data_IF_122483700203
#
_entry.id   IF_122483700203
#
_cell.length_a   1.000
_cell.length_b   1.000
_cell.length_c   1.000
_cell.angle_alpha   90.00
_cell.angle_beta   90.00
_cell.angle_gamma   90.00
#
_symmetry.space_group_name_H-M   'P 1'
#
loop_
_entity.id
_entity.type
_entity.pdbx_description
1 polymer ?
#
# COMPACT_ATOMS: atom_id res chain seq x y z
N UNK A 1 -26.63 52.58 20.38
CA UNK A 1 -25.94 53.98 19.29
C UNK A 1 -24.49 53.67 20.42
N UNK A 2 -23.28 53.64 19.45
CA UNK A 2 -22.19 53.11 19.85
C UNK A 2 -20.82 54.17 19.99
N UNK A 3 -21.25 55.30 20.37
CA UNK A 3 -20.58 56.32 20.42
C UNK A 3 -21.07 57.64 21.53
N UNK A 4 -20.44 57.99 22.90
CA UNK A 4 -21.30 59.48 23.38
C UNK A 4 -20.58 60.27 22.55
N UNK A 5 -22.00 61.19 22.28
CA UNK A 5 -21.70 62.57 21.94
C UNK A 5 -21.10 63.89 23.14
N UNK A 6 -19.23 63.87 22.93
CA UNK A 6 -18.97 64.76 23.79
C UNK A 6 -19.57 65.83 23.01
N UNK A 7 -20.18 66.50 23.59
CA UNK A 7 -20.36 67.84 23.16
C UNK A 7 -20.19 68.66 25.09
N UNK A 8 -18.89 69.19 24.58
CA UNK A 8 -18.37 70.26 25.71
C UNK A 8 -17.58 70.73 24.88
N UNK A 9 -17.28 72.38 24.90
CA UNK A 9 -16.09 73.05 24.50
C UNK A 9 -15.22 73.55 25.61
N UNK A 10 -14.66 72.35 25.54
CA UNK A 10 -13.59 72.22 27.06
C UNK A 10 -12.11 71.89 25.84
N UNK A 11 -11.46 72.75 26.06
CA UNK A 11 -9.65 72.64 25.71
C UNK A 11 -9.41 71.90 24.46
N UNK A 12 -9.75 71.61 23.51
CA UNK A 12 -8.81 71.16 21.68
C UNK A 12 -7.85 70.55 22.18
N UNK A 13 -6.74 71.30 22.73
CA UNK A 13 -5.65 70.97 23.07
C UNK A 13 -5.27 69.81 24.02
N UNK A 14 -6.37 69.76 25.14
CA UNK A 14 -6.60 68.58 26.14
C UNK A 14 -6.95 66.77 25.11
N UNK A 15 -7.93 66.95 24.57
CA UNK A 15 -8.54 66.46 23.94
C UNK A 15 -8.10 65.61 22.87
N UNK A 16 -7.12 66.96 21.88
CA UNK A 16 -5.84 66.39 20.99
C UNK A 16 -4.70 65.39 22.23
N UNK A 17 -4.22 65.97 22.98
CA UNK A 17 -3.29 64.76 23.82
C UNK A 17 -4.18 63.99 24.12
N UNK A 18 -5.50 63.77 24.45
CA UNK A 18 -5.52 62.32 25.19
C UNK A 18 -6.44 61.05 24.08
N UNK A 19 -6.61 61.74 22.69
CA UNK A 19 -6.36 61.21 21.24
C UNK A 19 -5.42 60.36 21.05
N UNK A 20 -4.71 61.05 21.22
CA UNK A 20 -2.90 60.77 20.77
C UNK A 20 -2.61 60.03 21.73
N UNK A 21 -3.03 59.35 22.58
CA UNK A 21 -2.02 58.97 23.98
C UNK A 21 -3.18 57.28 24.30
N UNK A 22 -4.77 57.66 24.07
CA UNK A 22 -5.56 56.49 23.47
C UNK A 22 -4.78 55.94 22.17
N UNK A 23 -4.71 56.62 20.87
CA UNK A 23 -4.02 55.80 19.84
C UNK A 23 -2.60 55.28 20.05
N UNK A 24 -1.82 56.27 20.57
CA UNK A 24 -0.50 55.45 20.85
C UNK A 24 -0.29 53.80 21.71
N UNK A 25 -1.10 54.12 22.98
CA UNK A 25 -1.43 52.75 23.58
C UNK A 25 -2.07 51.32 22.53
N UNK A 26 -3.36 52.11 21.94
CA UNK A 26 -3.78 51.01 20.85
C UNK A 26 -2.98 50.43 19.76
N UNK A 27 -1.71 51.35 19.24
CA UNK A 27 -0.99 50.93 18.31
C UNK A 27 0.14 50.11 19.19
N UNK A 28 0.83 49.77 20.45
CA UNK A 28 0.92 48.69 20.77
C UNK A 28 0.70 47.32 20.61
N UNK A 29 -0.66 47.22 21.20
CA UNK A 29 -1.92 46.16 20.89
C UNK A 29 -1.45 46.02 19.22
N UNK A 30 -1.49 46.41 18.20
CA UNK A 30 -1.47 46.47 16.89
C UNK A 30 -0.01 45.82 16.23
N UNK A 31 0.71 46.19 16.55
CA UNK A 31 2.27 45.75 16.82
C UNK A 31 2.77 44.29 17.56
N UNK A 32 1.93 43.85 18.28
CA UNK A 32 2.61 42.74 19.14
C UNK A 32 1.44 41.28 18.52
N UNK A 33 0.37 41.58 18.39
CA UNK A 33 -0.65 40.93 17.46
C UNK A 33 0.19 41.03 16.27
N UNK A 34 0.61 42.06 15.46
CA UNK A 34 0.97 41.61 14.52
C UNK A 34 2.20 40.95 13.98
N UNK A 35 3.22 41.01 14.88
CA UNK A 35 4.46 39.52 14.81
C UNK A 35 3.66 38.39 15.50
N UNK A 36 2.57 38.28 15.94
CA UNK A 36 2.42 36.72 16.53
C UNK A 36 1.54 36.12 15.05
N UNK A 37 0.60 37.34 14.59
CA UNK A 37 0.12 36.86 13.13
C UNK A 37 1.27 36.73 12.07
N UNK A 38 2.18 37.61 11.57
CA UNK A 38 3.46 36.89 10.90
C UNK A 38 4.14 35.48 11.70
N UNK A 39 4.17 35.28 13.09
CA UNK A 39 5.17 33.93 13.30
C UNK A 39 4.23 33.28 12.32
N UNK A 40 3.02 33.09 12.47
CA UNK A 40 1.93 32.06 12.67
C UNK A 40 1.68 31.98 11.44
N UNK A 41 1.78 32.51 10.06
CA UNK A 41 1.70 32.69 8.91
C UNK A 41 2.49 32.06 8.58
N UNK A 42 4.44 32.53 9.19
CA UNK A 42 5.37 31.73 8.90
C UNK A 42 5.01 30.32 8.55
N UNK A 43 5.06 29.73 9.65
CA UNK A 43 4.40 28.23 9.96
C UNK A 43 3.32 27.73 9.45
N UNK A 44 2.30 28.42 9.25
CA UNK A 44 1.19 27.87 8.01
C UNK A 44 2.11 27.66 6.62
N UNK A 45 3.18 28.89 6.46
CA UNK A 45 3.67 28.69 4.85
C UNK A 45 4.80 26.41 4.65
N UNK A 46 5.21 26.96 6.12
CA UNK A 46 6.58 26.02 6.30
C UNK A 46 5.70 24.35 6.18
N UNK A 47 4.06 24.43 7.16
CA UNK A 47 3.48 23.23 7.05
C UNK A 47 2.43 23.00 5.67
N UNK A 48 2.67 24.52 4.94
CA UNK A 48 1.89 24.09 3.26
C UNK A 48 3.10 23.44 2.16
N UNK A 49 4.89 23.97 2.96
CA UNK A 49 5.65 23.45 1.92
C UNK A 49 6.08 21.71 2.59
N UNK A 50 5.89 21.38 3.57
CA UNK A 50 5.63 20.28 4.27
C UNK A 50 4.77 19.52 3.53
N UNK A 51 3.39 19.68 3.41
CA UNK A 51 2.13 18.68 2.73
C UNK A 51 2.36 18.76 1.52
N UNK A 52 3.13 19.75 0.50
CA UNK A 52 3.22 19.63 -0.88
C UNK A 52 4.23 18.43 -1.30
N UNK A 53 5.11 18.47 0.18
CA UNK A 53 6.36 17.13 -0.42
C UNK A 53 5.42 15.74 -0.18
N UNK A 54 4.90 15.80 1.05
CA UNK A 54 4.29 14.73 1.72
C UNK A 54 2.97 13.87 0.53
N UNK A 55 2.66 14.63 -0.43
CA UNK A 55 1.96 14.88 -1.09
C UNK A 55 2.48 14.16 -2.57
N UNK A 56 3.85 14.92 -3.18
CA UNK A 56 4.45 14.56 -3.73
C UNK A 56 5.14 13.23 -3.52
N UNK A 57 5.70 12.89 -2.41
CA UNK A 57 5.66 11.54 -2.53
C UNK A 57 4.96 10.55 -2.24
N UNK A 58 4.00 10.78 -1.84
CA UNK A 58 2.91 9.98 -1.77
C UNK A 58 2.56 9.64 -3.61
N UNK A 59 1.79 11.02 -4.22
CA UNK A 59 2.16 10.62 -5.74
C UNK A 59 2.82 9.26 -6.59
N UNK A 60 4.51 9.92 -6.03
CA UNK A 60 5.50 9.13 -6.79
C UNK A 60 5.36 7.74 -6.55
N UNK A 61 4.76 7.06 -4.72
CA UNK A 61 4.50 5.82 -4.52
C UNK A 61 3.61 5.36 -5.54
N UNK A 62 2.51 6.25 -5.51
CA UNK A 62 1.33 5.61 -6.44
C UNK A 62 1.49 5.35 -7.72
N UNK A 63 2.43 5.93 -8.17
CA UNK A 63 2.74 5.85 -9.46
C UNK A 63 3.47 4.68 -9.18
N UNK A 64 5.03 3.77 -8.90
CA UNK A 64 5.97 3.31 -8.67
C UNK A 64 4.77 1.93 -8.65
N UNK A 65 3.58 1.97 -7.64
CA UNK A 65 2.57 0.86 -7.21
C UNK A 65 1.68 0.83 -8.37
N UNK A 66 1.62 1.39 -9.50
CA UNK A 66 0.51 1.34 -10.65
C UNK A 66 1.54 0.44 -11.45
N UNK A 67 3.24 0.88 -11.78
CA UNK A 67 3.57 0.24 -12.85
C UNK A 67 3.87 -1.69 -12.37
N UNK A 68 4.21 -1.18 -10.74
CA UNK A 68 4.41 -2.79 -10.23
C UNK A 68 3.41 -3.91 -10.48
N UNK A 69 2.07 -3.23 -10.02
CA UNK A 69 0.96 -3.50 -10.51
C UNK A 69 0.13 -4.51 -12.00
N UNK A 70 0.80 -3.24 -12.92
CA UNK A 70 1.07 -3.29 -14.14
C UNK A 70 1.82 -5.24 -14.56
N UNK A 71 2.92 -4.97 -14.06
CA UNK A 71 3.85 -5.43 -14.08
C UNK A 71 3.76 -7.20 -13.74
N UNK A 72 2.97 -7.26 -12.50
CA UNK A 72 3.16 -8.18 -11.31
C UNK A 72 1.30 -9.36 -12.21
N UNK A 73 -0.01 -8.19 -13.05
CA UNK A 73 -0.73 -8.84 -13.56
C UNK A 73 -0.06 -9.29 -14.80
N UNK A 74 0.42 -8.78 -15.37
CA UNK A 74 1.43 -9.78 -16.84
C UNK A 74 2.18 -10.38 -16.08
N UNK A 75 3.04 -10.73 -15.73
CA UNK A 75 4.00 -11.93 -14.90
C UNK A 75 2.66 -12.73 -14.26
N UNK A 76 1.63 -12.56 -13.85
CA UNK A 76 0.80 -13.43 -13.41
C UNK A 76 0.17 -14.09 -14.64
N UNK A 77 -0.64 -13.44 -15.28
CA UNK A 77 -0.98 -14.01 -17.09
C UNK A 77 -0.24 -15.04 -17.91
N UNK A 78 0.99 -14.11 -17.33
CA UNK A 78 2.09 -15.25 -18.22
C UNK A 78 2.55 -16.82 -17.56
N UNK A 79 2.30 -16.88 -16.12
CA UNK A 79 2.08 -17.93 -15.44
C UNK A 79 1.01 -18.74 -15.86
N UNK A 80 -0.18 -18.00 -15.84
CA UNK A 80 -1.61 -19.00 -16.22
C UNK A 80 -1.44 -19.32 -17.80
N UNK A 81 -1.18 -18.56 -18.41
CA UNK A 81 -1.03 -19.18 -19.44
C UNK A 81 0.31 -19.84 -20.26
N UNK A 82 1.18 -19.84 -19.41
CA UNK A 82 2.42 -21.17 -19.60
C UNK A 82 2.10 -22.49 -18.94
N UNK A 83 1.50 -22.40 -17.55
CA UNK A 83 0.74 -23.72 -17.23
C UNK A 83 -0.63 -24.38 -17.88
N UNK A 84 -1.40 -23.60 -18.38
CA UNK A 84 -2.35 -23.44 -19.38
C UNK A 84 -1.85 -24.74 -20.57
N UNK A 85 -0.47 -23.87 -21.13
CA UNK A 85 0.31 -24.56 -22.06
C UNK A 85 0.67 -25.78 -21.51
N UNK A 86 1.24 -25.95 -20.69
CA UNK A 86 2.09 -27.28 -19.96
C UNK A 86 0.95 -28.30 -19.74
N UNK A 87 -0.13 -28.38 -19.02
CA UNK A 87 -0.81 -29.38 -18.56
C UNK A 87 -1.51 -29.60 -20.14
N UNK A 88 -1.81 -28.74 -21.02
CA UNK A 88 -2.11 -29.25 -22.64
C UNK A 88 -1.67 -30.25 -23.24
N UNK A 89 -0.34 -29.19 -23.17
CA UNK A 89 0.86 -30.67 -23.67
C UNK A 89 1.49 -32.00 -23.01
N UNK A 90 0.84 -32.24 -21.40
CA UNK A 90 1.12 -33.14 -21.00
C UNK A 90 -0.06 -34.48 -21.45
N UNK A 91 -1.10 -33.84 -21.75
CA UNK A 91 -2.45 -34.53 -21.99
C UNK A 91 -2.16 -34.79 -23.24
N UNK A 92 -1.63 -34.27 -24.35
CA UNK A 92 -1.14 -34.40 -25.75
C UNK A 92 -0.14 -35.60 -25.76
N UNK A 93 0.88 -35.49 -24.74
CA UNK A 93 2.28 -36.32 -24.29
C UNK A 93 2.05 -37.54 -24.33
N UNK A 94 1.09 -37.90 -22.77
CA UNK A 94 -0.02 -38.84 -22.43
C UNK A 94 -0.47 -39.48 -23.57
N UNK A 95 -1.12 -38.88 -24.10
CA UNK A 95 -2.36 -39.35 -25.27
C UNK A 95 -1.41 -39.96 -26.62
N UNK A 96 -0.31 -39.22 -27.14
CA UNK A 96 0.65 -40.11 -27.86
C UNK A 96 1.41 -40.80 -27.24
N UNK A 97 2.02 -41.46 -26.14
CA UNK A 97 2.40 -42.60 -25.86
C UNK A 97 1.42 -43.20 -25.88
N UNK A 98 0.20 -43.08 -25.13
CA UNK A 98 -0.70 -44.63 -25.06
C UNK A 98 -1.12 -45.12 -26.39
N UNK A 99 -1.53 -44.04 -26.89
CA UNK A 99 -2.14 -44.48 -28.72
C UNK A 99 -1.01 -45.23 -29.18
N UNK A 100 0.44 -44.68 -28.97
CA UNK A 100 1.40 -45.44 -30.36
C UNK A 100 1.66 -46.89 -29.72
N UNK A 101 1.72 -47.32 -28.27
CA UNK A 101 1.71 -48.73 -27.68
C UNK A 101 0.60 -49.16 -28.18
N UNK A 102 -0.47 -48.71 -28.22
CA UNK A 102 -2.02 -49.31 -28.70
C UNK A 102 -2.17 -49.88 -30.25
N UNK A 103 -0.59 -49.60 -31.23
CA UNK A 103 -0.65 -50.08 -32.39
C UNK A 103 0.00 -51.20 -32.59
N UNK A 104 -0.05 -51.93 -31.77
CA UNK A 104 0.75 -53.22 -31.90
C UNK A 104 -0.38 -54.13 -31.00
N UNK A 105 -0.85 -54.17 -30.34
CA UNK A 105 -1.98 -54.60 -29.50
C UNK A 105 -3.27 -54.80 -29.76
N UNK A 106 -3.77 -55.95 -29.71
CA UNK A 106 -5.44 -55.98 -30.09
C UNK A 106 -6.01 -55.58 -28.79
N UNK A 107 -7.18 -54.61 -28.52
CA UNK A 107 -8.34 -54.75 -27.36
C UNK A 107 -8.20 -54.77 -26.27
N UNK A 108 -8.32 -53.65 -25.42
CA UNK A 108 -9.37 -53.66 -24.06
C UNK A 108 -9.20 -52.29 -24.26
N UNK A 109 -10.63 -51.85 -23.08
CA UNK A 109 -11.11 -50.50 -22.98
C UNK A 109 -10.17 -49.97 -21.72
N UNK A 110 -10.14 -48.09 -22.13
CA UNK A 110 -9.82 -47.50 -21.62
C UNK A 110 -10.04 -47.57 -19.88
N UNK A 111 -9.80 -47.85 -18.42
CA UNK A 111 -9.82 -47.20 -17.28
C UNK A 111 -8.88 -46.43 -16.60
N UNK A 112 -8.81 -45.40 -15.80
CA UNK A 112 -7.76 -44.58 -14.98
C UNK A 112 -6.54 -45.01 -14.86
N UNK A 113 -5.66 -44.02 -15.82
CA UNK A 113 -4.38 -43.59 -14.43
C UNK A 113 -4.69 -43.80 -13.01
N UNK A 114 -4.43 -45.19 -12.27
CA UNK A 114 -3.91 -44.86 -11.26
C UNK A 114 -2.43 -46.33 -10.97
N UNK A 115 -1.26 -46.23 -10.84
CA UNK A 115 -0.08 -46.51 -10.81
C UNK A 115 0.29 -47.43 -12.18
N UNK A 116 1.41 -46.79 -12.54
CA UNK A 116 2.32 -47.87 -13.73
C UNK A 116 3.00 -48.33 -13.31
N UNK A 117 3.26 -48.67 -11.98
CA UNK A 117 4.21 -50.02 -11.28
C UNK A 117 3.50 -50.81 -11.28
N UNK A 118 2.35 -51.48 -11.48
CA UNK A 118 2.21 -53.12 -11.42
C UNK A 118 2.78 -53.97 -12.73
N UNK A 119 3.13 -52.90 -13.63
CA UNK A 119 3.64 -53.96 -14.58
C UNK A 119 5.34 -53.79 -14.47
N UNK A 120 5.58 -52.66 -13.71
CA UNK A 120 7.14 -53.15 -13.10
C UNK A 120 7.79 -53.99 -11.87
N UNK A 121 6.50 -53.93 -11.23
CA UNK A 121 6.43 -55.38 -10.30
C UNK A 121 6.23 -56.87 -10.51
N UNK A 122 5.47 -57.10 -12.08
CA UNK A 122 5.25 -58.25 -12.26
C UNK A 122 6.76 -58.68 -12.65
N UNK A 123 7.71 -57.33 -13.32
CA UNK A 123 9.19 -57.94 -13.96
C UNK A 123 10.14 -57.74 -12.58
N UNK A 124 9.93 -57.07 -11.46
CA UNK A 124 10.97 -57.27 -10.46
C UNK A 124 10.53 -58.20 -9.81
N UNK A 125 9.10 -59.04 -9.46
CA UNK A 125 8.81 -59.97 -8.56
C UNK A 125 9.88 -61.35 -8.75
N UNK A 126 10.20 -61.33 -10.28
CA UNK A 126 10.84 -62.39 -10.87
C UNK A 126 12.36 -62.23 -10.39
N UNK A 127 13.05 -61.28 -9.13
CA UNK A 127 13.77 -60.76 -8.79
C UNK A 127 14.52 -61.16 -7.57
N UNK A 128 13.26 -61.14 -6.42
CA UNK A 128 13.08 -61.45 -4.85
C UNK A 128 11.86 -62.08 -4.37
N UNK A 129 12.21 -63.54 -5.55
CA UNK A 129 11.74 -65.08 -4.14
C UNK A 129 13.14 -65.14 -3.11
N UNK A 130 13.06 -64.42 -2.60
CA UNK A 130 14.25 -64.22 -1.92
C UNK A 130 14.21 -63.42 -0.61
N UNK A 131 13.54 -63.29 0.64
CA UNK A 131 13.01 -63.54 1.83
C UNK A 131 13.01 -62.16 2.41
N UNK A 132 12.52 -62.09 3.38
CA UNK A 132 11.13 -61.82 4.24
C UNK A 132 10.74 -60.72 4.94
N UNK A 133 9.71 -60.19 4.31
CA UNK A 133 8.67 -59.05 5.36
C UNK A 133 9.14 -58.32 6.23
N UNK A 134 8.66 -57.53 7.23
CA UNK A 134 7.47 -57.18 7.66
C UNK A 134 7.03 -55.48 8.41
N UNK A 135 5.57 -55.23 7.70
CA UNK A 135 4.88 -53.78 8.76
C UNK A 135 6.05 -52.70 8.63
N UNK A 136 5.20 -51.26 8.93
CA UNK A 136 3.59 -50.94 8.65
C UNK A 136 3.34 -49.26 8.43
N UNK A 137 2.13 -49.48 8.43
CA UNK A 137 1.34 -48.09 7.63
C UNK A 137 1.47 -46.74 9.21
N UNK A 138 1.66 -45.99 9.25
CA UNK A 138 1.21 -44.45 10.04
C UNK A 138 0.86 -43.20 9.17
N UNK A 139 -0.20 -42.98 10.25
CA UNK A 139 -0.80 -41.63 9.53
C UNK A 139 -0.69 -40.77 10.41
N UNK A 140 -0.02 -39.58 10.28
CA UNK A 140 -0.04 -38.10 10.70
C UNK A 140 -0.17 -37.21 10.06
N UNK A 141 -1.40 -36.25 10.58
CA UNK A 141 -1.78 -34.38 9.95
C UNK A 141 -1.56 -34.08 10.69
N UNK A 142 -0.91 -32.52 10.58
CA UNK A 142 -0.60 -31.58 10.86
C UNK A 142 0.39 -30.82 10.06
N UNK A 143 -0.33 -29.35 9.96
CA UNK A 143 -1.36 -27.90 10.53
C UNK A 143 -1.75 -27.02 9.53
N UNK A 144 -2.48 -26.37 10.01
CA UNK A 144 -2.88 -24.85 9.26
C UNK A 144 -2.16 -23.70 9.17
N UNK A 145 -1.26 -23.58 8.38
CA UNK A 145 -1.14 -21.52 7.29
C UNK A 145 -0.08 -22.11 6.55
N UNK A 146 -0.50 -21.86 5.14
CA UNK A 146 0.01 -21.34 4.02
C UNK A 146 -0.31 -21.28 2.50
N UNK A 147 -1.69 -21.15 2.58
CA UNK A 147 -2.36 -20.99 0.96
C UNK A 147 -1.33 -20.62 -0.27
N UNK A 148 -1.71 -21.26 -1.23
CA UNK A 148 -1.25 -21.34 -2.46
C UNK A 148 0.11 -21.64 -2.60
N UNK A 149 1.21 -22.08 -2.15
CA UNK A 149 2.33 -23.08 -2.27
C UNK A 149 1.99 -24.61 -2.62
N UNK A 150 1.41 -25.15 -1.53
CA UNK A 150 1.47 -26.88 -1.55
C UNK A 150 1.12 -27.53 -2.31
N UNK A 151 -0.35 -27.09 -2.94
CA UNK A 151 -0.43 -27.55 -4.19
C UNK A 151 0.01 -27.16 -5.54
N UNK A 152 0.97 -26.57 -5.31
CA UNK A 152 1.67 -26.16 -6.75
C UNK A 152 2.79 -26.97 -6.40
N UNK A 153 3.89 -26.97 -5.31
CA UNK A 153 4.99 -28.19 -5.21
C UNK A 153 4.12 -29.66 -5.66
N UNK A 154 3.15 -29.85 -5.26
CA UNK A 154 2.84 -30.94 -5.59
C UNK A 154 2.37 -31.47 -7.25
N UNK A 155 1.51 -30.81 -7.60
CA UNK A 155 0.98 -30.73 -8.68
C UNK A 155 2.90 -30.15 -9.68
N UNK A 156 3.85 -29.78 -9.21
CA UNK A 156 5.25 -30.04 -9.95
C UNK A 156 6.39 -30.85 -9.46
N UNK A 157 5.72 -31.91 -9.00
CA UNK A 157 6.28 -33.07 -8.37
C UNK A 157 5.74 -34.20 -9.02
N UNK A 158 4.88 -33.98 -9.79
CA UNK A 158 3.97 -35.37 -9.90
C UNK A 158 4.21 -35.18 -11.60
N UNK A 159 4.27 -34.08 -11.98
CA UNK A 159 4.65 -33.32 -13.43
C UNK A 159 6.35 -33.99 -13.59
N UNK A 160 7.45 -33.51 -12.80
CA UNK A 160 8.24 -34.17 -12.95
C UNK A 160 8.62 -35.69 -13.09
N UNK A 161 7.93 -36.47 -12.02
CA UNK A 161 7.62 -38.04 -12.71
C UNK A 161 6.81 -38.36 -13.58
N UNK A 162 5.95 -38.01 -14.60
CA UNK A 162 5.48 -38.25 -15.60
C UNK A 162 6.34 -37.81 -16.27
N UNK A 163 7.04 -36.41 -16.63
CA UNK A 163 8.70 -36.08 -17.03
C UNK A 163 9.02 -37.16 -17.69
N UNK A 164 9.56 -38.11 -16.57
CA UNK A 164 10.90 -39.18 -17.05
C UNK A 164 10.39 -40.59 -17.58
N UNK A 165 8.93 -40.24 -17.27
CA UNK A 165 8.21 -41.56 -18.66
C UNK A 165 8.04 -41.30 -19.50
N UNK A 166 7.41 -40.09 -20.15
CA UNK A 166 7.62 -39.38 -21.33
C UNK A 166 8.69 -39.19 -22.18
N UNK A 167 9.79 -39.21 -21.51
CA UNK A 167 11.31 -39.03 -21.49
C UNK A 167 11.51 -40.33 -22.77
N UNK A 168 11.18 -41.40 -22.71
CA UNK A 168 11.47 -42.51 -23.22
C UNK A 168 10.58 -43.07 -24.24
N UNK A 169 8.88 -42.58 -23.81
CA UNK A 169 7.79 -43.24 -24.82
C UNK A 169 7.50 -41.67 -25.88
N UNK A 170 7.89 -40.47 -25.91
CA UNK A 170 7.47 -39.62 -26.54
C UNK A 170 8.69 -38.32 -26.64
N UNK A 171 9.72 -38.55 -26.55
CA UNK A 171 10.96 -37.58 -26.18
C UNK A 171 10.88 -36.36 -26.47
N UNK A 172 10.57 -35.75 -28.03
CA UNK A 172 9.88 -35.18 -28.27
C UNK A 172 8.72 -33.92 -27.77
N UNK A 173 7.87 -34.46 -26.94
CA UNK A 173 7.05 -33.73 -26.00
C UNK A 173 7.64 -33.75 -25.15
N UNK A 174 8.55 -34.31 -24.26
CA UNK A 174 8.92 -34.32 -23.07
C UNK A 174 9.99 -33.07 -23.16
N UNK A 175 10.83 -33.07 -24.34
CA UNK A 175 11.65 -32.01 -24.55
C UNK A 175 10.92 -30.44 -24.43
N UNK A 176 9.67 -30.21 -25.35
CA UNK A 176 8.85 -29.02 -25.53
C UNK A 176 7.94 -28.80 -23.82
N UNK A 177 7.78 -29.79 -23.05
CA UNK A 177 7.44 -29.89 -21.57
C UNK A 177 8.74 -28.93 -20.81
N UNK A 178 9.74 -29.76 -21.13
CA UNK A 178 10.96 -29.11 -20.21
C UNK A 178 11.50 -28.03 -21.06
N UNK A 179 10.82 -27.36 -22.12
CA UNK A 179 11.24 -25.97 -22.29
C UNK A 179 9.78 -25.04 -21.63
N UNK A 180 8.64 -25.64 -21.31
CA UNK A 180 7.77 -25.10 -20.47
C UNK A 180 8.10 -25.20 -18.87
N UNK A 181 8.48 -26.09 -19.08
CA UNK A 181 9.08 -26.14 -16.99
C UNK A 181 10.08 -24.49 -17.04
N UNK A 182 10.95 -24.59 -17.76
CA UNK A 182 12.14 -23.55 -17.54
C UNK A 182 11.51 -22.09 -17.95
N UNK A 183 10.74 -21.92 -18.77
CA UNK A 183 9.93 -20.75 -18.81
C UNK A 183 8.86 -20.26 -17.68
N UNK A 184 8.09 -21.37 -16.67
CA UNK A 184 7.73 -21.66 -15.44
C UNK A 184 8.47 -20.62 -14.51
N UNK A 185 9.17 -21.57 -14.50
CA UNK A 185 10.46 -21.28 -12.93
C UNK A 185 11.37 -20.39 -13.48
N UNK A 186 11.58 -19.70 -14.90
CA UNK A 186 11.89 -18.02 -15.54
C UNK A 186 11.26 -17.11 -14.88
N UNK A 187 10.07 -17.50 -15.32
CA UNK A 187 9.01 -16.44 -14.62
C UNK A 187 8.90 -16.16 -13.13
N UNK A 188 8.69 -17.62 -12.63
CA UNK A 188 8.48 -17.19 -10.77
C UNK A 188 9.56 -16.67 -10.35
N UNK A 189 11.17 -17.08 -11.08
CA UNK A 189 11.57 -16.35 -10.64
C UNK A 189 11.98 -14.35 -10.82
N UNK A 190 11.01 -13.83 -11.41
CA UNK A 190 10.63 -12.48 -11.49
C UNK A 190 9.63 -12.26 -10.93
N UNK A 191 8.48 -13.11 -10.91
CA UNK A 191 7.57 -12.68 -9.71
C UNK A 191 7.29 -13.12 -8.04
N UNK A 192 8.49 -13.80 -8.13
CA UNK A 192 8.95 -13.86 -6.25
C UNK A 192 9.27 -12.30 -5.77
N UNK A 193 10.27 -11.79 -6.42
CA UNK A 193 10.67 -10.45 -5.73
C UNK A 193 9.95 -9.23 -6.12
N UNK A 194 8.71 -8.93 -7.39
CA UNK A 194 8.20 -8.27 -7.72
C UNK A 194 6.76 -8.41 -6.89
N UNK A 195 6.07 -9.59 -6.04
CA UNK A 195 5.30 -9.32 -5.03
C UNK A 195 5.87 -8.92 -3.67
N UNK A 196 7.29 -9.01 -3.24
CA UNK A 196 8.11 -8.48 -2.38
C UNK A 196 7.61 -6.75 -2.85
N UNK A 197 8.31 -6.75 -3.78
CA UNK A 197 8.62 -4.90 -4.39
C UNK A 197 7.09 -4.57 -4.02
N UNK A 198 5.93 -4.90 -4.58
CA UNK A 198 4.55 -4.51 -4.50
C UNK A 198 3.82 -4.53 -3.28
N UNK A 199 4.44 -5.72 -2.61
CA UNK A 199 3.84 -5.91 -0.98
C UNK A 199 4.59 -4.29 0.07
N UNK A 200 5.75 -3.84 -0.57
CA UNK A 200 5.92 -2.68 0.40
C UNK A 200 5.79 -1.63 -0.08
N UNK A 201 5.58 -1.42 -1.28
CA UNK A 201 4.83 -0.09 -2.18
C UNK A 201 3.73 0.40 -1.76
N UNK A 202 2.99 -0.92 -1.27
CA UNK A 202 1.74 -0.88 -0.93
C UNK A 202 1.38 -0.76 0.66
N UNK A 203 2.53 -0.91 1.34
CA UNK A 203 2.73 -0.49 2.99
C UNK A 203 3.38 0.94 2.63
N UNK A 204 4.11 1.63 1.87
CA UNK A 204 5.15 2.41 1.54
C UNK A 204 3.67 3.79 1.51
N UNK A 205 3.02 3.27 0.65
CA UNK A 205 1.66 4.22 0.11
C UNK A 205 0.63 4.29 1.41
N UNK A 206 0.35 3.28 2.27
CA UNK A 206 -0.20 3.64 3.50
C UNK A 206 0.32 4.55 4.37
N UNK A 207 1.51 4.83 4.51
CA UNK A 207 2.81 5.81 5.29
C UNK A 207 2.30 7.10 4.95
N UNK A 208 2.79 7.06 3.60
CA UNK A 208 2.45 8.34 2.37
C UNK A 208 1.14 9.19 2.36
N UNK A 209 0.40 8.08 2.86
CA UNK A 209 -0.84 8.37 2.90
C UNK A 209 -1.58 9.24 4.81
N UNK A 210 -0.84 8.75 5.50
CA UNK A 210 -0.82 8.96 6.60
C UNK A 210 -0.10 10.14 7.21
N UNK A 211 1.43 10.67 6.53
CA UNK A 211 1.93 11.64 6.38
C UNK A 211 1.11 13.13 5.68
N UNK A 212 0.68 12.75 4.51
CA UNK A 212 -0.49 13.77 4.16
C UNK A 212 -1.55 14.07 4.79
N UNK A 213 -2.41 13.20 5.72
CA UNK A 213 -3.28 13.09 6.11
C UNK A 213 -3.00 14.02 7.91
N UNK A 214 -1.35 13.76 8.14
CA UNK A 214 -1.28 14.37 9.43
C UNK A 214 -1.04 15.30 9.38
N UNK A 215 0.09 15.47 7.91
CA UNK A 215 0.43 17.24 7.41
C UNK A 215 -0.60 18.40 7.25
N UNK A 216 -1.71 17.68 6.42
CA UNK A 216 -2.87 18.76 6.74
C UNK A 216 -3.74 18.75 8.03
N UNK A 217 -3.99 17.74 8.84
CA UNK A 217 -4.61 18.44 10.09
C UNK A 217 -3.34 19.43 10.78
N UNK A 218 -1.91 19.22 10.90
CA UNK A 218 -1.33 19.95 11.37
C UNK A 218 -1.24 21.74 10.68
N UNK A 219 -1.39 21.70 9.89
CA UNK A 219 -2.00 23.06 9.09
C UNK A 219 -3.48 23.37 9.41
N UNK A 220 -4.30 22.59 9.31
CA UNK A 220 -5.51 23.32 10.02
C UNK A 220 -5.68 23.64 10.83
N UNK A 221 -5.22 23.11 12.13
CA UNK A 221 -4.93 23.09 13.79
C UNK A 221 -3.81 24.68 13.59
N UNK A 222 -2.70 25.15 12.78
CA UNK A 222 -2.30 26.02 13.20
C UNK A 222 -3.23 27.40 11.79
N UNK A 223 -4.23 27.30 11.48
CA UNK A 223 -5.20 27.83 11.17
C UNK A 223 -6.11 28.37 11.82
N UNK A 224 -6.78 27.49 12.47
CA UNK A 224 -7.71 27.84 13.56
C UNK A 224 -7.01 28.12 14.34
N UNK A 225 -5.79 28.18 15.12
CA UNK A 225 -5.13 28.71 16.25
C UNK A 225 -5.01 30.56 15.56
N UNK A 226 -4.06 30.63 14.34
CA UNK A 226 -4.36 31.81 13.82
C UNK A 226 -5.86 32.51 13.96
N UNK A 227 -6.78 32.28 13.63
CA UNK A 227 -8.02 32.70 13.67
C UNK A 227 -8.63 32.92 14.91
N UNK A 228 -8.60 31.73 16.13
CA UNK A 228 -8.43 32.13 17.51
C UNK A 228 -7.76 33.64 18.09
N UNK A 229 -6.45 33.42 17.87
CA UNK A 229 -5.75 34.82 18.04
C UNK A 229 -6.19 35.82 17.33
N UNK A 230 -6.76 36.09 16.22
CA UNK A 230 -7.60 37.00 16.05
C UNK A 230 -8.76 37.52 16.63
N UNK A 231 -9.27 36.74 16.23
CA UNK A 231 -10.68 36.79 16.97
C UNK A 231 -10.69 37.22 18.32
N UNK A 232 -9.58 36.95 19.38
CA UNK A 232 -9.57 36.97 20.80
C UNK A 232 -8.66 38.33 21.41
N UNK A 233 -8.08 39.18 19.98
CA UNK A 233 -7.29 40.16 19.94
C UNK A 233 -8.22 41.33 19.29
N UNK A 234 -8.98 40.97 18.51
CA UNK A 234 -10.14 42.02 17.99
C UNK A 234 -11.05 42.61 19.03
N UNK A 235 -11.44 41.18 19.94
CA UNK A 235 -12.41 41.57 21.24
C UNK A 235 -11.59 42.13 22.48
N UNK A 236 -10.22 42.28 22.63
CA UNK A 236 -9.50 42.47 23.61
C UNK A 236 -9.27 44.39 23.00
N UNK A 237 -9.06 44.14 21.89
CA UNK A 237 -9.14 46.04 21.39
C UNK A 237 -10.35 46.37 21.80
N UNK A 238 -11.27 45.91 21.00
CA UNK A 238 -12.24 46.71 22.08
C UNK A 238 -12.57 46.64 22.89
N UNK A 239 -12.55 46.04 23.91
CA UNK A 239 -12.72 46.15 25.17
C UNK A 239 -11.41 47.36 25.74
N UNK A 240 -10.61 46.82 25.67
CA UNK A 240 -9.43 48.10 25.84
C UNK A 240 -9.45 49.40 25.09
N UNK A 241 -10.37 49.57 23.95
CA UNK A 241 -10.75 50.85 23.11
C UNK A 241 -12.14 51.37 24.10
N UNK A 242 -12.96 50.49 25.02
CA UNK A 242 -14.15 50.68 25.85
C UNK A 242 -13.21 51.63 26.78
N UNK A 243 -12.49 50.82 27.46
CA UNK A 243 -11.78 50.83 28.96
C UNK A 243 -11.04 52.79 28.83
N UNK A 244 -10.35 52.79 27.62
CA UNK A 244 -9.82 54.13 27.32
C UNK A 244 -10.79 55.49 27.10
N UNK A 245 -11.82 55.42 26.73
CA UNK A 245 -12.39 56.08 26.85
C UNK A 245 -13.23 56.76 27.71
N UNK A 246 -13.66 55.47 28.32
CA UNK A 246 -14.05 55.50 30.11
C UNK A 246 -13.17 56.11 31.17
N UNK A 247 -12.04 56.05 30.79
CA UNK A 247 -10.53 56.44 30.98
C UNK A 247 -10.14 57.96 31.08
N UNK A 248 -10.72 58.51 29.75
CA UNK A 248 -10.73 60.16 29.17
C UNK A 248 -12.15 60.46 30.09
N UNK A 249 -12.99 59.93 29.61
CA UNK A 249 -14.75 60.85 30.11
C UNK A 249 -14.47 60.78 31.87
N UNK A 250 -13.77 60.34 32.66
CA UNK A 250 -13.42 60.56 34.14
C UNK A 250 -12.68 61.57 34.08
N UNK A 251 -11.62 61.40 33.51
CA UNK A 251 -10.71 62.64 33.55
C UNK A 251 -11.19 64.02 33.39
N UNK A 252 -12.20 64.20 32.42
CA UNK A 252 -12.61 65.29 31.98
C UNK A 252 -13.52 65.93 32.71
N UNK A 253 -14.08 65.14 33.94
CA UNK A 253 -15.11 65.32 34.89
C UNK A 253 -14.70 65.71 36.63
N UNK A 254 -13.03 65.70 35.98
CA UNK A 254 -12.66 66.19 37.62
C UNK A 254 -11.23 67.57 37.59
N UNK A 255 -11.40 68.25 36.28
CA UNK A 255 -10.89 69.51 35.95
C UNK A 255 -11.48 70.80 35.65
#
# INVERSE_FOLDING_TARGET
MLFPSLEHEGDAAAQRKSLELIRSKLRRFDTDVASDTVFLQQKIEAAEKAQAQAMSVRYAIAYELSESAIELNERIEIKNRLRSKFRKLMEVAITEATTSSSSSSSTSSFSAWVNPFDFINERMASCFERLPIISSYVDTGDELHGGDNDTDDEEEAEAERNLVHLEVLVPTRAAELRLLQRSLAYNERILRPLLQRTRRLQRDAQLARVEVEEAQFFKDRLADQLLQIMLASEKLKNERMQQLFAEVDRSGQQG
#
